data_IF_865727432892
#
_entry.id   IF_865727432892
#
_cell.length_a   1.000
_cell.length_b   1.000
_cell.length_c   1.000
_cell.angle_alpha   90.00
_cell.angle_beta   90.00
_cell.angle_gamma   90.00
#
_symmetry.space_group_name_H-M   'P 1'
#
loop_
_entity.id
_entity.type
_entity.pdbx_description
1 polymer ?
#
# COMPACT_ATOMS: atom_id res chain seq x y z
N UNK A 1 17.16 12.24 -6.21
CA UNK A 1 16.18 13.40 -5.46
C UNK A 1 16.80 12.39 -4.12
N UNK A 2 17.40 13.53 -2.77
CA UNK A 2 17.88 13.11 -1.81
C UNK A 2 16.86 12.05 -0.94
N UNK A 3 16.94 11.19 -0.91
CA UNK A 3 16.24 10.29 0.19
C UNK A 3 15.71 11.34 1.63
N UNK A 4 14.85 12.19 2.17
CA UNK A 4 14.51 12.44 3.17
C UNK A 4 14.47 11.11 4.19
N UNK A 5 15.27 10.95 5.52
CA UNK A 5 15.30 9.81 6.67
C UNK A 5 14.08 11.01 7.13
N UNK A 6 12.81 9.99 7.82
CA UNK A 6 11.58 10.29 8.81
C UNK A 6 12.02 9.77 10.16
N UNK A 7 11.88 10.77 10.89
CA UNK A 7 11.83 9.92 12.44
C UNK A 7 10.47 9.67 12.78
N UNK A 8 10.36 8.69 13.14
CA UNK A 8 9.16 7.70 14.38
C UNK A 8 8.47 8.79 15.18
N UNK A 9 9.79 9.56 15.99
CA UNK A 9 8.60 9.90 16.53
C UNK A 9 8.22 11.24 15.91
N UNK A 10 8.11 11.89 14.52
CA UNK A 10 7.39 12.56 14.39
C UNK A 10 6.58 12.39 13.51
N UNK A 11 6.15 10.85 13.77
CA UNK A 11 4.94 10.45 12.84
C UNK A 11 3.96 9.70 14.09
N UNK A 12 4.42 9.10 14.98
CA UNK A 12 3.72 8.68 16.08
C UNK A 12 2.50 9.15 16.75
N UNK A 13 3.00 10.91 16.87
CA UNK A 13 1.64 11.79 17.00
C UNK A 13 0.58 11.39 16.24
N UNK A 14 0.39 10.91 14.89
CA UNK A 14 -0.43 10.52 14.08
C UNK A 14 -1.06 9.42 14.21
N UNK A 15 -0.85 8.37 14.71
CA UNK A 15 -0.61 7.16 14.56
C UNK A 15 -1.16 6.32 15.92
N UNK A 16 -0.85 7.08 17.34
CA UNK A 16 -0.72 6.47 18.28
C UNK A 16 -2.59 7.00 19.29
N UNK A 17 -3.00 6.30 19.63
CA UNK A 17 -4.12 6.74 20.49
C UNK A 17 -3.53 7.08 22.23
N UNK A 18 -4.32 8.18 22.23
CA UNK A 18 -3.86 9.23 23.36
C UNK A 18 -5.00 8.54 24.65
N UNK A 19 -5.37 7.40 24.46
CA UNK A 19 -6.34 6.40 25.38
C UNK A 19 -5.31 5.64 26.30
N UNK A 20 -4.96 5.04 25.18
CA UNK A 20 -3.77 3.88 25.88
C UNK A 20 -2.56 4.51 25.26
N UNK A 21 -2.06 5.12 24.67
CA UNK A 21 -0.33 5.39 24.44
C UNK A 21 0.03 4.39 23.58
N UNK A 22 -0.57 3.49 23.16
CA UNK A 22 0.06 2.65 22.16
C UNK A 22 -0.53 2.86 20.55
N UNK A 23 -0.04 2.45 19.52
CA UNK A 23 -0.52 2.68 18.18
C UNK A 23 -1.57 2.20 18.00
N UNK A 24 -2.30 2.79 16.95
CA UNK A 24 -3.47 2.84 16.71
C UNK A 24 -4.14 1.01 16.09
N UNK A 25 -5.27 0.47 16.78
CA UNK A 25 -5.52 -0.70 16.83
C UNK A 25 -7.07 -0.91 16.26
N UNK A 26 -7.61 -1.25 15.21
CA UNK A 26 -8.94 -0.79 14.64
C UNK A 26 -9.20 0.50 14.91
N UNK A 27 -8.68 1.76 14.55
CA UNK A 27 -8.74 2.91 14.36
C UNK A 27 -10.19 3.14 14.34
N UNK A 28 -10.89 4.29 14.89
CA UNK A 28 -11.99 4.76 15.41
C UNK A 28 -12.47 6.37 15.50
N UNK A 29 -12.73 6.66 14.36
CA UNK A 29 -12.63 8.45 14.30
C UNK A 29 -14.07 8.79 14.87
N UNK A 30 -14.44 9.74 15.72
CA UNK A 30 -15.17 11.03 15.87
C UNK A 30 -15.18 11.69 14.79
N UNK A 31 -16.27 11.88 14.20
CA UNK A 31 -16.59 12.59 12.56
C UNK A 31 -16.40 13.92 12.71
N UNK A 32 -17.05 14.54 14.50
CA UNK A 32 -17.73 16.02 14.54
C UNK A 32 -15.97 16.76 14.91
N UNK A 33 -14.93 16.26 15.34
CA UNK A 33 -13.19 16.79 15.28
C UNK A 33 -12.44 15.60 15.12
N UNK A 34 -12.63 15.27 13.90
CA UNK A 34 -11.99 14.16 13.60
C UNK A 34 -10.36 13.32 14.51
N UNK A 35 -10.92 13.47 15.86
CA UNK A 35 -10.13 12.57 16.70
C UNK A 35 -9.89 11.19 16.37
N UNK A 36 -9.05 10.11 16.37
CA UNK A 36 -9.19 8.95 16.08
C UNK A 36 -8.33 8.21 17.47
N UNK A 37 -9.04 6.88 17.95
CA UNK A 37 -8.19 6.64 19.19
C UNK A 37 -8.54 4.83 18.63
N UNK A 38 -8.28 3.79 19.34
CA UNK A 38 -8.06 2.56 19.52
C UNK A 38 -9.94 2.07 19.62
N UNK A 39 -10.38 1.18 18.79
CA UNK A 39 -11.92 0.78 18.75
C UNK A 39 -12.56 0.27 20.15
N UNK A 40 -11.34 -0.17 20.94
CA UNK A 40 -12.09 -0.95 22.41
C UNK A 40 -11.84 0.00 23.30
N UNK A 41 -10.82 1.11 22.93
CA UNK A 41 -10.34 2.32 23.99
C UNK A 41 -11.51 3.29 23.88
N UNK A 42 -12.71 3.75 22.31
CA UNK A 42 -13.31 4.60 22.71
C UNK A 42 -14.17 4.07 23.43
N UNK A 43 -14.63 2.81 22.80
CA UNK A 43 -15.42 2.12 23.11
C UNK A 43 -15.74 1.75 24.84
N UNK A 44 -14.54 1.27 25.39
CA UNK A 44 -14.41 1.34 27.09
C UNK A 44 -14.55 2.56 27.93
N UNK A 45 -14.06 3.69 26.78
CA UNK A 45 -14.66 5.15 27.10
C UNK A 45 -16.31 5.31 27.77
N UNK A 46 -16.22 5.06 26.26
CA UNK A 46 -17.91 5.92 25.92
C UNK A 46 -19.23 4.63 26.86
N UNK A 47 -18.74 3.06 27.36
CA UNK A 47 -19.45 2.03 27.70
C UNK A 47 -19.78 2.57 29.36
N UNK A 48 -18.76 3.76 30.01
CA UNK A 48 -18.24 4.00 31.45
C UNK A 48 -19.81 4.57 31.65
N UNK A 49 -20.38 4.97 33.07
CA UNK A 49 -21.56 5.16 33.17
C UNK A 49 -21.64 6.57 33.64
N UNK A 50 -20.35 7.47 33.35
CA UNK A 50 -20.70 8.97 33.71
C UNK A 50 -21.18 10.03 32.34
N UNK A 51 -22.22 10.59 33.42
CA UNK A 51 -22.89 11.83 32.61
C UNK A 51 -21.98 12.48 31.42
N UNK A 52 -20.58 12.22 31.33
CA UNK A 52 -20.10 13.42 30.22
C UNK A 52 -19.51 12.23 28.87
N UNK A 53 -20.29 11.07 29.02
CA UNK A 53 -19.57 9.95 27.89
C UNK A 53 -20.19 10.03 26.73
N UNK A 54 -20.48 11.47 26.11
CA UNK A 54 -21.01 11.58 25.17
C UNK A 54 -20.10 12.77 24.41
N UNK A 55 -18.51 12.95 25.11
CA UNK A 55 -17.82 14.34 24.68
C UNK A 55 -16.01 13.12 24.66
N UNK A 56 -15.44 14.18 23.34
CA UNK A 56 -14.30 13.52 22.74
C UNK A 56 -13.15 13.54 24.03
N UNK A 57 -12.90 12.28 24.79
CA UNK A 57 -12.09 12.24 25.55
C UNK A 57 -10.14 13.24 24.89
N UNK A 58 -10.27 13.66 23.75
CA UNK A 58 -9.08 14.63 23.74
C UNK A 58 -9.64 16.09 23.87
N UNK A 59 -10.59 16.53 23.15
CA UNK A 59 -10.53 17.87 22.77
C UNK A 59 -12.46 18.38 23.93
N UNK A 60 -12.94 17.21 24.24
CA UNK A 60 -14.13 18.01 24.65
C UNK A 60 -15.59 18.32 24.02
N UNK A 61 -15.41 17.88 22.69
CA UNK A 61 -16.19 18.28 22.09
C UNK A 61 -17.42 17.39 22.14
N UNK A 62 -18.59 17.57 22.44
CA UNK A 62 -20.00 16.82 22.15
C UNK A 62 -19.50 15.69 20.34
N UNK A 63 -20.08 14.79 21.20
CA UNK A 63 -19.55 13.67 20.11
C UNK A 63 -21.01 13.47 19.13
N UNK A 64 -21.79 12.99 20.11
CA UNK A 64 -23.57 13.30 19.85
C UNK A 64 -24.39 13.21 20.86
N UNK A 65 -25.71 13.98 20.43
CA UNK A 65 -26.31 14.23 21.89
C UNK A 65 -26.85 13.23 22.69
N UNK A 66 -27.34 12.06 22.31
CA UNK A 66 -28.22 10.92 22.27
C UNK A 66 -27.49 9.70 22.29
N UNK A 67 -26.52 9.47 21.65
CA UNK A 67 -25.75 8.17 21.73
C UNK A 67 -24.45 8.22 20.60
N UNK A 68 -23.42 8.14 21.27
CA UNK A 68 -22.36 8.23 20.91
C UNK A 68 -21.80 7.24 19.86
N UNK A 69 -22.43 6.31 20.27
CA UNK A 69 -21.86 4.81 19.36
C UNK A 69 -22.88 5.17 17.90
N UNK A 70 -23.29 6.23 17.40
CA UNK A 70 -23.85 5.75 16.59
C UNK A 70 -23.16 6.39 15.09
N UNK A 71 -22.28 7.57 16.07
CA UNK A 71 -21.54 8.49 14.85
C UNK A 71 -19.94 7.74 14.64
N UNK A 72 -19.85 7.50 15.65
CA UNK A 72 -18.31 6.65 15.81
C UNK A 72 -18.01 5.71 14.28
N UNK A 73 -17.29 6.10 13.34
CA UNK A 73 -16.74 5.67 12.28
C UNK A 73 -15.32 4.59 12.15
N UNK A 74 -15.24 3.73 11.87
CA UNK A 74 -14.12 3.26 11.49
C UNK A 74 -12.91 3.31 10.51
N UNK A 75 -11.70 4.11 10.77
CA UNK A 75 -10.79 4.81 9.74
C UNK A 75 -10.20 3.75 9.11
N UNK A 76 -10.45 2.98 8.15
CA UNK A 76 -9.67 1.40 7.55
C UNK A 76 -8.75 2.45 6.92
N UNK A 77 -8.39 3.65 6.39
CA UNK A 77 -7.36 4.20 5.88
C UNK A 77 -6.26 4.31 6.88
N UNK A 78 -6.51 5.28 7.47
CA UNK A 78 -5.24 5.46 8.46
C UNK A 78 -5.29 4.36 9.37
N UNK A 79 -5.88 3.29 9.61
CA UNK A 79 -5.36 1.99 10.19
C UNK A 79 -4.36 1.08 9.05
N UNK A 80 -4.66 1.23 7.73
CA UNK A 80 -3.60 0.71 6.79
C UNK A 80 -2.93 1.33 6.73
N UNK A 81 -2.49 2.62 7.30
CA UNK A 81 -1.47 3.86 7.34
C UNK A 81 -0.71 3.45 8.28
N UNK A 82 -1.23 3.17 9.68
CA UNK A 82 -0.59 2.64 10.97
C UNK A 82 0.42 1.97 10.68
N UNK A 83 -0.61 0.18 10.03
CA UNK A 83 0.32 -0.83 9.59
C UNK A 83 1.14 -0.88 8.75
N UNK A 84 1.27 0.15 7.53
CA UNK A 84 2.57 0.03 6.77
C UNK A 84 3.70 1.03 7.48
N UNK A 85 3.22 1.44 8.22
CA UNK A 85 4.02 2.40 8.81
C UNK A 85 5.13 2.16 10.00
N UNK A 86 4.34 1.28 10.77
CA UNK A 86 4.77 0.65 11.50
C UNK A 86 4.98 -1.11 11.49
N UNK A 87 6.66 -1.26 11.31
CA UNK A 87 6.69 -2.68 10.79
C UNK A 87 6.53 -3.44 11.93
N UNK A 88 5.87 -4.95 11.77
CA UNK A 88 5.07 -5.67 12.13
C UNK A 88 4.14 -5.47 12.98
N UNK A 89 3.72 -4.17 13.43
CA UNK A 89 2.45 -3.97 14.22
C UNK A 89 1.33 -4.92 14.04
N UNK A 90 1.24 -5.27 12.19
CA UNK A 90 -0.16 -5.69 12.47
C UNK A 90 0.03 -7.55 12.42
N UNK A 91 1.43 -7.69 12.15
CA UNK A 91 1.75 -9.46 12.87
C UNK A 91 1.25 -9.23 14.16
N UNK A 92 1.81 -8.53 14.57
CA UNK A 92 2.37 -8.61 16.12
C UNK A 92 0.26 -8.65 17.06
N UNK A 93 -0.47 -7.89 16.44
CA UNK A 93 -1.58 -7.74 16.66
C UNK A 93 -2.00 -9.11 16.53
N UNK A 94 -2.61 -9.35 15.23
CA UNK A 94 -2.57 -10.90 14.93
C UNK A 94 -2.33 -12.25 16.23
N UNK A 95 -0.92 -11.84 16.28
CA UNK A 95 -0.43 -13.00 16.86
C UNK A 95 -0.82 -12.71 18.34
N UNK A 96 -1.26 -11.87 19.06
CA UNK A 96 -1.91 -11.49 20.18
C UNK A 96 -3.40 -11.52 20.38
N UNK A 97 -3.93 -11.34 19.37
CA UNK A 97 -5.45 -12.36 18.88
C UNK A 97 -5.45 -13.76 19.49
N UNK A 98 -4.40 -14.32 18.52
CA UNK A 98 -4.06 -15.98 18.60
C UNK A 98 -4.30 -16.49 20.05
N UNK A 99 -3.01 -15.99 20.31
CA UNK A 99 -2.62 -16.34 21.59
C UNK A 99 -4.11 -16.63 22.58
N UNK A 100 -5.08 -14.96 22.42
CA UNK A 100 -6.11 -15.01 23.80
C UNK A 100 -6.94 -16.02 23.32
N UNK A 101 -7.63 -16.18 22.32
CA UNK A 101 -8.66 -17.69 22.07
C UNK A 101 -8.14 -18.81 22.53
N UNK A 102 -6.73 -19.26 21.86
CA UNK A 102 -6.03 -20.28 22.05
C UNK A 102 -5.75 -20.74 23.81
N UNK A 103 -5.20 -19.63 24.27
CA UNK A 103 -5.09 -20.00 25.57
C UNK A 103 -6.55 -19.99 26.51
N UNK A 104 -7.79 -19.99 26.02
CA UNK A 104 -9.07 -19.69 26.64
C UNK A 104 -9.55 -21.19 26.28
N UNK A 105 -9.40 -21.80 25.25
CA UNK A 105 -10.02 -22.83 24.25
C UNK A 105 -11.37 -22.16 23.66
N UNK A 106 -10.98 -21.32 22.79
CA UNK A 106 -12.06 -20.36 22.78
C UNK A 106 -12.12 -20.69 21.17
N UNK A 107 -13.46 -20.43 20.16
CA UNK A 107 -13.15 -20.78 18.47
C UNK A 107 -12.83 -19.34 18.43
N UNK A 108 -12.23 -18.86 17.41
CA UNK A 108 -11.50 -18.02 16.49
C UNK A 108 -12.60 -17.60 15.69
N UNK A 109 -13.02 -16.10 15.85
CA UNK A 109 -13.83 -15.11 15.11
C UNK A 109 -13.53 -15.62 13.58
N UNK A 110 -14.46 -15.59 12.78
CA UNK A 110 -14.81 -15.53 11.19
C UNK A 110 -13.66 -14.16 10.98
N UNK A 111 -13.34 -12.99 11.31
CA UNK A 111 -12.50 -12.27 10.63
C UNK A 111 -11.29 -12.35 10.87
N UNK A 112 -10.61 -13.07 12.16
CA UNK A 112 -9.85 -13.91 12.50
C UNK A 112 -9.19 -15.17 11.41
N UNK A 113 -10.04 -15.79 11.22
CA UNK A 113 -9.84 -16.77 10.42
C UNK A 113 -9.82 -16.60 8.77
N UNK A 114 -10.33 -15.16 8.85
CA UNK A 114 -9.65 -14.27 7.11
C UNK A 114 -8.40 -14.34 7.13
N UNK A 115 -7.93 -13.35 8.15
CA UNK A 115 -6.91 -12.89 8.31
C UNK A 115 -5.79 -14.13 8.00
N UNK A 116 -5.60 -15.08 9.05
CA UNK A 116 -4.93 -16.11 8.63
C UNK A 116 -5.01 -16.93 7.43
N UNK A 117 -6.14 -17.17 6.74
CA UNK A 117 -5.60 -17.54 5.24
C UNK A 117 -5.02 -16.93 4.53
N UNK A 118 -5.71 -15.19 4.02
CA UNK A 118 -4.84 -14.70 3.51
C UNK A 118 -2.93 -14.55 3.94
N UNK A 119 -2.57 -14.69 4.48
CA UNK A 119 -1.04 -15.28 5.48
C UNK A 119 -0.90 -16.44 4.98
N UNK A 120 -1.66 -17.30 4.40
CA UNK A 120 -1.28 -18.66 4.40
C UNK A 120 -1.15 -18.76 2.83
N UNK A 121 -2.17 -17.83 1.92
CA UNK A 121 -2.20 -17.28 0.48
C UNK A 121 -0.94 -16.77 0.52
N UNK A 122 -0.89 -15.47 1.08
CA UNK A 122 0.54 -14.86 1.05
C UNK A 122 1.98 -15.88 1.12
N UNK A 123 2.04 -16.31 1.56
CA UNK A 123 3.10 -16.97 2.20
C UNK A 123 3.23 -18.58 0.91
N UNK A 124 2.00 -19.10 0.94
CA UNK A 124 1.72 -19.82 -0.53
C UNK A 124 2.14 -19.04 -1.97
N UNK A 125 1.43 -17.59 -2.19
CA UNK A 125 2.17 -17.31 -3.08
C UNK A 125 4.05 -16.74 -3.22
N UNK A 126 4.58 -16.45 -1.82
CA UNK A 126 5.67 -16.73 -1.59
C UNK A 126 6.93 -17.79 -2.08
N UNK A 127 6.33 -18.59 -2.33
CA UNK A 127 6.75 -20.49 -2.55
C UNK A 127 6.20 -20.87 -3.60
N UNK A 128 5.54 -19.88 -4.62
CA UNK A 128 5.82 -19.63 -6.04
C UNK A 128 6.61 -18.26 -6.06
N UNK A 129 7.84 -18.78 -7.30
CA UNK A 129 8.35 -17.38 -7.27
C UNK A 129 8.01 -16.45 -8.18
N UNK A 130 7.90 -15.22 -7.52
CA UNK A 130 7.07 -13.86 -8.15
C UNK A 130 7.50 -13.45 -9.73
N UNK A 131 6.86 -14.08 -10.45
CA UNK A 131 7.32 -13.21 -11.84
C UNK A 131 5.62 -13.71 -12.91
N UNK A 132 5.03 -12.71 -12.14
CA UNK A 132 4.12 -11.97 -13.27
C UNK A 132 4.03 -10.64 -13.56
N UNK A 133 5.47 -10.29 -14.32
CA UNK A 133 5.59 -9.51 -15.04
C UNK A 133 6.49 -11.05 -16.23
N UNK A 134 5.89 -11.60 -16.84
CA UNK A 134 6.24 -12.35 -17.72
C UNK A 134 7.91 -11.97 -18.47
N UNK A 135 8.34 -10.95 -18.03
CA UNK A 135 9.72 -10.55 -19.32
C UNK A 135 10.38 -9.61 -17.97
N UNK A 136 10.72 -9.59 -16.79
CA UNK A 136 11.35 -8.45 -15.75
C UNK A 136 12.43 -8.87 -15.57
N UNK A 137 13.08 -9.98 -15.47
CA UNK A 137 14.20 -10.97 -14.94
C UNK A 137 15.09 -10.63 -16.46
N UNK A 138 14.65 -10.53 -17.71
CA UNK A 138 15.83 -10.03 -18.68
C UNK A 138 16.77 -8.68 -18.91
N UNK A 139 17.67 -8.68 -19.53
CA UNK A 139 18.19 -7.18 -19.97
C UNK A 139 17.80 -6.60 -20.35
N UNK A 140 17.38 -4.95 -20.15
CA UNK A 140 16.54 -4.45 -21.28
C UNK A 140 17.57 -3.22 -21.98
N UNK A 141 17.25 -3.53 -22.85
CA UNK A 141 17.82 -2.22 -23.96
C UNK A 141 17.03 -1.16 -24.28
N UNK A 142 17.43 -0.18 -24.66
CA UNK A 142 16.46 0.91 -25.32
C UNK A 142 17.07 1.07 -26.86
N UNK A 143 16.48 1.26 -27.28
CA UNK A 143 16.41 0.56 -29.43
C UNK A 143 15.76 2.30 -29.52
N UNK A 144 16.82 2.93 -29.82
CA UNK A 144 16.73 4.38 -30.47
C UNK A 144 15.89 4.55 -32.17
N UNK A 145 14.85 4.97 -32.21
CA UNK A 145 14.28 5.75 -33.71
C UNK A 145 15.22 7.00 -34.12
N UNK A 146 15.83 6.85 -35.05
CA UNK A 146 16.65 8.13 -35.61
C UNK A 146 16.07 8.14 -37.45
N UNK A 147 15.32 9.26 -37.74
CA UNK A 147 14.78 9.49 -39.46
C UNK A 147 16.35 10.22 -39.79
N UNK A 148 16.67 9.52 -40.81
CA UNK A 148 17.91 10.58 -41.15
C UNK A 148 17.55 11.41 -42.19
N UNK A 149 15.96 12.02 -42.60
CA UNK A 149 15.36 12.90 -43.86
C UNK A 149 15.21 13.84 -42.99
N UNK A 150 15.01 15.03 -43.73
CA UNK A 150 14.47 16.37 -43.17
C UNK A 150 13.19 16.63 -43.51
N UNK A 151 12.78 15.86 -44.38
CA UNK A 151 11.19 15.75 -45.40
C UNK A 151 10.05 15.53 -43.99
N UNK A 152 10.57 14.49 -42.96
CA UNK A 152 9.35 14.01 -41.85
C UNK A 152 9.83 14.39 -40.51
N UNK A 153 8.61 14.54 -39.70
CA UNK A 153 8.73 15.53 -38.67
C UNK A 153 9.23 14.94 -37.49
N UNK A 154 10.10 15.09 -36.63
CA UNK A 154 10.56 14.54 -35.54
C UNK A 154 9.95 13.80 -34.66
N UNK A 155 9.56 12.90 -33.93
CA UNK A 155 8.99 12.16 -32.98
C UNK A 155 9.41 12.53 -31.92
N UNK A 156 7.94 12.88 -30.63
CA UNK A 156 8.24 13.17 -29.48
C UNK A 156 8.81 12.89 -28.59
N UNK A 157 9.10 11.04 -29.05
CA UNK A 157 9.66 10.23 -28.43
C UNK A 157 10.79 9.33 -29.02
N UNK A 158 11.66 9.44 -29.11
CA UNK A 158 13.17 8.76 -30.07
C UNK A 158 13.58 7.42 -29.10
N UNK A 159 13.28 6.87 -28.28
CA UNK A 159 13.81 5.69 -27.56
C UNK A 159 12.58 4.82 -27.08
N UNK A 160 12.49 3.67 -27.58
CA UNK A 160 11.82 2.10 -26.87
C UNK A 160 12.75 1.50 -25.86
N UNK A 161 12.07 1.34 -25.03
CA UNK A 161 12.73 -0.23 -24.07
C UNK A 161 12.37 -0.72 -24.18
N UNK A 162 13.17 -2.04 -24.18
CA UNK A 162 12.19 -3.52 -24.07
C UNK A 162 13.45 -4.57 -23.95
N UNK A 163 12.98 -5.79 -23.65
CA UNK A 163 13.43 -6.79 -23.37
C UNK A 163 15.25 -7.45 -24.51
N UNK A 164 15.89 -7.46 -24.32
CA UNK A 164 17.16 -8.45 -24.87
C UNK A 164 16.88 -9.54 -25.65
N UNK A 165 16.01 -10.32 -25.34
CA UNK A 165 15.40 -11.37 -26.10
C UNK A 165 14.40 -11.04 -26.64
N UNK A 166 13.84 -9.91 -26.94
CA UNK A 166 13.01 -9.63 -27.73
C UNK A 166 13.08 -9.75 -29.06
N UNK A 167 12.63 -10.48 -30.13
CA UNK A 167 13.03 -10.61 -31.82
C UNK A 167 12.52 -8.87 -32.33
N UNK A 168 13.60 -8.09 -32.59
CA UNK A 168 13.50 -6.90 -33.56
C UNK A 168 13.54 -7.24 -34.69
N UNK A 169 12.57 -7.28 -36.26
CA UNK A 169 12.38 -7.22 -37.33
C UNK A 169 12.41 -5.89 -37.84
N UNK A 170 13.95 -6.01 -38.74
CA UNK A 170 13.76 -4.81 -39.69
C UNK A 170 12.74 -5.26 -40.85
N UNK A 171 11.52 -4.51 -40.84
CA UNK A 171 10.92 -4.48 -42.14
C UNK A 171 10.12 -3.03 -42.78
N UNK A 172 11.27 -2.41 -43.65
CA UNK A 172 11.09 -0.91 -44.15
C UNK A 172 9.32 -0.06 -44.29
N UNK A 173 8.66 0.89 -44.19
CA UNK A 173 7.92 1.49 -44.46
C UNK A 173 8.08 2.30 -45.65
N UNK A 174 7.51 1.56 -46.72
CA UNK A 174 7.65 2.45 -48.25
C UNK A 174 6.93 3.11 -48.09
N UNK A 175 7.26 4.32 -47.78
CA UNK A 175 6.17 5.75 -48.60
C UNK A 175 7.08 6.11 -49.93
N UNK A 176 6.14 6.05 -51.25
CA UNK A 176 6.36 5.84 -52.18
C UNK A 176 7.52 6.48 -52.69
N UNK A 177 8.44 5.74 -53.66
CA UNK A 177 9.32 5.55 -54.59
C UNK A 177 10.82 6.05 -54.71
N UNK A 178 11.36 7.23 -53.42
CA UNK A 178 12.58 8.36 -52.82
C UNK A 178 13.69 7.51 -52.02
N UNK A 179 12.76 7.67 -50.89
CA UNK A 179 14.15 7.61 -49.39
C UNK A 179 13.31 6.03 -49.00
N UNK A 180 14.93 5.74 -48.18
CA UNK A 180 14.83 4.69 -47.11
C UNK A 180 15.57 5.28 -45.84
N UNK A 181 14.72 4.38 -44.71
CA UNK A 181 15.22 4.49 -43.14
C UNK A 181 15.92 3.62 -42.62
N UNK A 182 16.51 3.22 -42.10
CA UNK A 182 17.43 2.06 -41.63
C UNK A 182 17.47 2.47 -40.13
N UNK A 183 17.01 1.82 -39.53
CA UNK A 183 17.47 1.28 -38.03
C UNK A 183 17.62 0.30 -37.57
N UNK A 184 19.35 0.45 -37.08
CA UNK A 184 20.73 -0.62 -36.98
C UNK A 184 20.63 -0.54 -35.26
N UNK A 185 20.47 -1.79 -34.73
CA UNK A 185 21.01 -2.25 -33.28
C UNK A 185 21.93 -3.61 -33.16
N UNK A 186 23.08 -3.21 -32.57
CA UNK A 186 23.82 -4.32 -32.85
C UNK A 186 24.16 -4.92 -31.00
N UNK A 187 23.60 -6.01 -31.02
CA UNK A 187 23.64 -6.54 -29.68
C UNK A 187 24.58 -7.42 -29.43
N UNK A 188 25.70 -7.23 -28.34
CA UNK A 188 26.72 -7.95 -28.01
C UNK A 188 26.68 -8.65 -26.67
N UNK A 189 26.49 -9.77 -27.11
CA UNK A 189 26.75 -11.10 -26.18
C UNK A 189 27.66 -12.04 -26.52
N UNK A 190 28.86 -12.03 -25.09
CA UNK A 190 30.29 -12.83 -25.55
C UNK A 190 29.73 -14.46 -24.39
N UNK A 191 29.73 -15.73 -25.24
CA UNK A 191 29.87 -16.20 -24.21
C UNK A 191 30.63 -16.56 -22.93
#
# INVERSE_FOLDING_TARGET
MREKKIHYKDINVFITCSLCNGYLIDAATIPECLHTFCKTCIAAYLDNDEEDNTRCPKCDSIIDHVNPWRVLVFDRTLQSIAYKLVPHLYKEEIERQIAYYKERDLPYPPSLVEKLQEKRDEEEQQIIPSNSDLHIYDDQVAICIDTKTKELQSLPRKFIICSSTLPVRPQGIHLNRSEVIALVCESTREK
#
